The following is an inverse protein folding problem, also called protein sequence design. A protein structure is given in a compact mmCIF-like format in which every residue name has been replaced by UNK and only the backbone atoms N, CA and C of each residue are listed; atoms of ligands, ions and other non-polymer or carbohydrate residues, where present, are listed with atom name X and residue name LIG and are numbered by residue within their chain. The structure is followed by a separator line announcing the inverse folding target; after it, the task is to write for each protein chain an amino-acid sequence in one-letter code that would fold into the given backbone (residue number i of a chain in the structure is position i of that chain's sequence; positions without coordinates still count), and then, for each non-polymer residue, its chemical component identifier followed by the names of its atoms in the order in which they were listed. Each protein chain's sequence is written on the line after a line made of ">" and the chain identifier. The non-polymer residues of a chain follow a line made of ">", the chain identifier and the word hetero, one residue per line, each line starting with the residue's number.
data_IF_059791367307
#
_entry.id   IF_059791367307
#
_cell.length_a   1.000
_cell.length_b   1.000
_cell.length_c   1.000
_cell.angle_alpha   90.00
_cell.angle_beta   90.00
_cell.angle_gamma   90.00
#
_symmetry.space_group_name_H-M   'P 1'
#
loop_
_entity.id
_entity.type
_entity.pdbx_description
1 polymer ?
#
# COMPACT_ATOMS: atom_id res chain seq x y z
N UNK A 1 -1.44 9.87 -9.16
CA UNK A 1 -0.27 10.04 -9.29
C UNK A 1 0.52 9.27 -10.57
N UNK A 2 0.72 8.93 -11.41
CA UNK A 2 1.38 8.58 -12.33
C UNK A 2 2.24 9.79 -13.07
N UNK A 3 1.36 10.34 -13.09
CA UNK A 3 1.31 11.99 -14.20
C UNK A 3 1.59 12.89 -13.46
N UNK A 4 1.89 12.58 -12.29
CA UNK A 4 2.29 13.82 -11.42
C UNK A 4 3.86 13.05 -11.26
N UNK A 5 4.37 11.99 -11.39
CA UNK A 5 5.77 11.68 -11.38
C UNK A 5 6.32 12.14 -12.92
N UNK A 6 5.57 11.82 -13.76
CA UNK A 6 6.04 12.06 -15.43
C UNK A 6 6.40 13.50 -15.13
N UNK A 7 5.32 14.68 -14.78
CA UNK A 7 5.80 16.17 -14.54
C UNK A 7 6.68 16.80 -13.70
N UNK A 8 6.69 15.53 -12.81
CA UNK A 8 7.91 16.30 -12.15
C UNK A 8 9.67 15.71 -12.76
N UNK A 9 9.61 14.68 -13.22
CA UNK A 9 10.92 14.45 -13.94
C UNK A 9 10.76 15.80 -14.99
N UNK A 10 10.02 15.42 -15.93
CA UNK A 10 10.30 16.92 -17.34
C UNK A 10 10.41 18.28 -16.80
N UNK A 11 9.98 18.51 -15.48
CA UNK A 11 10.51 19.93 -14.99
C UNK A 11 11.60 19.84 -13.91
N UNK A 12 12.19 18.59 -13.61
CA UNK A 12 13.66 18.27 -13.17
C UNK A 12 13.35 18.77 -11.29
N UNK A 13 11.60 18.32 -10.79
CA UNK A 13 11.24 18.75 -9.49
C UNK A 13 11.13 17.68 -8.76
N UNK A 14 10.67 18.09 -7.95
CA UNK A 14 9.98 16.72 -6.52
C UNK A 14 8.50 16.31 -6.74
N UNK A 15 8.39 14.93 -6.08
CA UNK A 15 7.27 14.96 -6.10
C UNK A 15 7.02 13.72 -4.97
N UNK A 16 5.91 13.98 -4.05
CA UNK A 16 5.74 12.93 -2.81
C UNK A 16 4.19 11.92 -3.39
N UNK A 17 4.61 10.70 -3.23
CA UNK A 17 3.94 9.48 -4.21
C UNK A 17 4.31 8.05 -2.82
N UNK A 18 3.32 7.50 -3.34
CA UNK A 18 3.57 6.37 -2.39
C UNK A 18 4.23 5.13 -3.31
N UNK A 19 4.99 4.53 -2.74
CA UNK A 19 5.96 3.10 -3.06
C UNK A 19 5.51 2.68 -4.03
N UNK A 20 4.30 2.02 -4.21
CA UNK A 20 3.72 1.54 -5.47
C UNK A 20 3.48 1.81 -7.03
N UNK A 21 3.10 2.97 -6.82
CA UNK A 21 3.17 3.90 -8.05
C UNK A 21 4.71 4.70 -8.40
N UNK A 22 5.49 4.52 -7.50
CA UNK A 22 7.30 4.97 -8.12
C UNK A 22 7.62 3.49 -8.86
N UNK A 23 7.49 2.26 -8.34
CA UNK A 23 7.77 0.75 -8.79
C UNK A 23 7.08 1.12 -10.33
N UNK A 24 5.62 1.55 -10.60
CA UNK A 24 4.84 1.38 -11.57
C UNK A 24 5.78 1.85 -12.32
N UNK A 25 5.95 3.72 -12.11
CA UNK A 25 6.74 4.13 -13.02
C UNK A 25 8.40 4.14 -13.16
N UNK A 26 9.54 3.48 -12.35
CA UNK A 26 10.15 3.09 -12.17
C UNK A 26 10.30 1.77 -13.70
N UNK A 27 9.65 0.71 -13.66
CA UNK A 27 9.33 0.45 -14.47
C UNK A 27 8.73 0.41 -16.10
N UNK A 28 7.87 1.53 -16.01
CA UNK A 28 7.31 1.82 -17.29
C UNK A 28 8.19 2.80 -17.94
N UNK A 29 9.18 3.30 -17.05
CA UNK A 29 10.15 4.13 -17.84
C UNK A 29 12.09 3.33 -18.51
N UNK A 30 11.88 2.11 -17.67
CA UNK A 30 13.35 1.82 -17.41
C UNK A 30 14.38 2.78 -16.90
N UNK A 31 15.33 2.91 -18.05
CA UNK A 31 16.75 3.39 -17.90
C UNK A 31 16.23 5.16 -18.45
N UNK A 32 15.02 4.87 -18.78
CA UNK A 32 14.12 6.92 -18.74
C UNK A 32 13.69 7.37 -17.24
N UNK A 33 13.60 6.44 -16.16
CA UNK A 33 13.05 7.05 -15.22
C UNK A 33 13.86 8.26 -14.42
N UNK A 34 14.09 9.68 -14.26
CA UNK A 34 14.38 10.74 -14.65
C UNK A 34 14.64 10.94 -12.70
N UNK A 35 13.42 10.33 -11.92
CA UNK A 35 13.10 10.24 -10.89
C UNK A 35 14.23 9.02 -9.96
N UNK A 36 14.80 10.07 -8.70
CA UNK A 36 14.98 9.02 -7.67
C UNK A 36 14.77 8.95 -6.53
N UNK A 37 14.61 7.81 -5.66
CA UNK A 37 14.11 8.31 -4.16
C UNK A 37 15.39 9.27 -3.33
N UNK A 38 14.44 10.22 -2.49
CA UNK A 38 15.56 10.78 -1.64
C UNK A 38 15.82 10.87 -0.36
N UNK A 39 13.58 10.77 0.11
CA UNK A 39 13.20 10.29 1.32
C UNK A 39 12.59 9.58 1.54
N UNK A 40 12.58 8.53 2.66
CA UNK A 40 11.83 7.16 2.64
C UNK A 40 12.08 6.49 4.36
N UNK A 41 11.42 6.33 4.17
CA UNK A 41 11.13 5.38 6.07
C UNK A 41 10.41 6.30 6.99
N UNK A 42 10.53 7.65 7.19
CA UNK A 42 9.99 7.85 8.14
C UNK A 42 8.63 8.25 9.11
N UNK A 43 8.61 7.87 10.00
CA UNK A 43 7.47 7.12 10.58
C UNK A 43 5.81 8.47 10.43
N UNK A 44 6.36 9.19 9.37
CA UNK A 44 5.48 10.33 9.62
C UNK A 44 4.88 10.02 7.69
N UNK A 45 5.53 9.23 7.23
CA UNK A 45 5.44 8.46 5.99
C UNK A 45 4.46 7.38 5.84
N UNK A 46 4.23 6.61 6.88
CA UNK A 46 3.45 5.62 7.17
C UNK A 46 2.25 5.48 6.77
N UNK A 47 1.71 5.58 5.40
CA UNK A 47 0.46 4.55 5.56
C UNK A 47 -0.21 3.60 5.70
N UNK A 48 -0.80 3.27 6.90
CA UNK A 48 -0.95 2.34 7.92
C UNK A 48 -2.80 1.95 7.01
N UNK A 49 -2.76 1.07 6.70
CA UNK A 49 -4.16 0.42 6.76
C UNK A 49 -5.04 -0.70 7.83
N UNK A 50 -6.24 -0.05 8.19
CA UNK A 50 -7.16 -1.11 8.74
C UNK A 50 -8.40 -1.47 7.88
N UNK A 51 -8.99 -2.45 8.56
CA UNK A 51 -10.46 -3.17 8.52
C UNK A 51 -11.14 -3.26 9.34
N UNK A 52 -12.40 -2.60 9.10
CA UNK A 52 -13.87 -2.09 9.93
C UNK A 52 -14.62 -3.04 9.86
N UNK A 53 -14.92 -4.01 10.72
CA UNK A 53 -16.58 -4.63 10.41
C UNK A 53 -17.81 -3.26 10.53
N UNK A 54 -18.77 -3.27 9.37
CA UNK A 54 -19.96 -2.32 9.32
C UNK A 54 -20.59 -2.73 10.30
N UNK A 55 -21.35 -1.61 11.70
CA UNK A 55 -22.06 -1.79 12.42
C UNK A 55 -23.31 -2.25 12.31
N UNK A 56 -23.61 -3.22 12.56
CA UNK A 56 -24.86 -4.17 12.53
C UNK A 56 -26.17 -3.65 12.60
N UNK A 57 -26.13 -2.69 13.90
CA UNK A 57 -27.27 -2.37 14.70
C UNK A 57 -27.34 -1.03 13.80
N UNK A 58 -26.81 -0.46 13.24
CA UNK A 58 -27.02 0.81 12.36
C UNK A 58 -27.45 0.39 10.51
N UNK A 59 -27.34 -1.25 10.09
CA UNK A 59 -28.02 -1.25 8.54
C UNK A 59 -28.15 -2.63 8.77
N UNK A 60 -29.36 -2.44 8.03
CA UNK A 60 -29.90 -3.89 8.09
C UNK A 60 -29.21 -5.11 6.88
N UNK A 61 -28.97 -5.93 6.86
CA UNK A 61 -29.12 -6.73 5.82
C UNK A 61 -27.21 -7.34 5.56
N UNK A 62 -26.47 -6.59 6.53
CA UNK A 62 -24.88 -7.09 6.93
C UNK A 62 -24.65 -8.01 7.51
N UNK A 63 -23.70 -8.77 6.40
CA UNK A 63 -23.70 -9.84 7.04
C UNK A 63 -22.13 -10.00 8.02
N UNK A 64 -22.56 -9.61 9.06
CA UNK A 64 -21.59 -8.99 10.41
C UNK A 64 -20.64 -10.22 10.46
N UNK A 65 -20.80 -11.87 10.65
CA UNK A 65 -20.09 -12.70 11.19
C UNK A 65 -19.00 -13.08 10.04
N UNK A 66 -19.66 -12.94 8.63
CA UNK A 66 -18.10 -13.05 7.98
C UNK A 66 -17.26 -11.90 7.95
N UNK A 67 -17.84 -10.72 7.77
CA UNK A 67 -16.75 -9.66 8.29
C UNK A 67 -15.65 -9.91 9.65
N UNK A 68 -16.38 -10.27 10.81
CA UNK A 68 -15.45 -10.87 11.53
C UNK A 68 -14.23 -11.56 11.44
N UNK A 69 -14.87 -12.92 10.51
CA UNK A 69 -13.95 -14.28 10.14
C UNK A 69 -13.03 -13.45 9.01
N UNK A 70 -13.38 -12.37 8.29
CA UNK A 70 -12.27 -11.89 7.59
C UNK A 70 -11.73 -11.05 7.99
N UNK A 71 -11.91 -10.58 8.99
CA UNK A 71 -10.63 -9.85 9.83
C UNK A 71 -9.61 -10.76 10.49
N UNK A 72 -10.15 -11.71 11.22
CA UNK A 72 -9.42 -12.89 11.99
C UNK A 72 -8.81 -13.52 10.37
N UNK A 73 -8.91 -13.89 9.85
CA UNK A 73 -8.22 -14.57 8.78
C UNK A 73 -6.96 -13.70 8.40
N UNK A 74 -7.32 -12.09 8.69
CA UNK A 74 -6.66 -11.13 7.52
C UNK A 74 -5.19 -10.61 8.88
N UNK A 75 -5.38 -11.12 9.79
CA UNK A 75 -4.92 -10.42 10.70
C UNK A 75 -3.90 -11.74 11.08
N UNK A 76 -4.45 -12.76 10.96
CA UNK A 76 -3.60 -14.54 11.40
C UNK A 76 -2.52 -14.62 10.99
N UNK A 77 -1.25 -15.08 11.49
CA UNK A 77 0.03 -15.18 11.29
C UNK A 77 0.72 -15.62 9.45
N UNK A 78 -0.49 -16.84 9.18
CA UNK A 78 -0.14 -16.97 7.81
C UNK A 78 -0.49 -15.78 6.47
N UNK A 79 -1.28 -15.36 6.82
CA UNK A 79 -1.92 -14.06 6.21
C UNK A 79 -0.99 -12.50 6.31
N UNK A 80 -0.60 -12.63 7.30
CA UNK A 80 0.50 -11.27 7.62
C UNK A 80 1.45 -12.13 6.94
N UNK A 81 2.17 -13.01 6.83
CA UNK A 81 3.31 -13.39 5.81
C UNK A 81 3.02 -13.50 4.72
N UNK A 82 1.74 -14.01 4.23
CA UNK A 82 1.43 -13.51 2.95
C UNK A 82 1.32 -12.41 2.61
N UNK A 83 1.45 -11.31 3.09
CA UNK A 83 1.32 -9.92 2.65
C UNK A 83 2.52 -9.35 2.71
N UNK A 84 3.82 -9.86 3.88
CA UNK A 84 4.69 -8.79 3.93
C UNK A 84 5.44 -9.90 2.54
N UNK A 85 5.26 -11.23 1.72
CA UNK A 85 5.77 -11.67 0.83
C UNK A 85 5.24 -11.47 -0.47
N UNK A 86 4.31 -10.38 -0.68
CA UNK A 86 3.72 -9.94 -1.52
C UNK A 86 4.69 -8.60 -2.11
N UNK A 87 5.00 -8.90 -3.54
CA UNK A 87 5.58 -8.35 -4.14
C UNK A 87 4.92 -7.74 -5.65
N UNK A 88 5.27 -6.46 -5.81
CA UNK A 88 5.12 -5.89 -6.93
C UNK A 88 6.18 -5.22 -7.69
N UNK A 89 6.31 -6.40 -8.92
CA UNK A 89 7.28 -6.34 -9.89
C UNK A 89 8.59 -6.54 -9.17
N UNK A 90 8.60 -7.83 -8.35
CA UNK A 90 9.78 -8.39 -7.79
C UNK A 90 10.51 -7.54 -6.59
N UNK A 91 9.60 -6.33 -6.26
CA UNK A 91 9.77 -5.69 -4.76
C UNK A 91 9.18 -5.70 -3.87
N UNK A 92 9.31 -6.20 -2.71
CA UNK A 92 8.13 -6.03 -1.59
C UNK A 92 7.33 -4.57 -1.12
N UNK A 93 6.21 -4.48 -1.18
CA UNK A 93 5.90 -3.47 -1.12
C UNK A 93 4.92 -3.48 0.74
N UNK A 94 4.59 -4.47 1.24
CA UNK A 94 3.59 -4.16 2.11
C UNK A 94 4.71 -4.58 3.83
N UNK A 95 4.39 -4.12 4.29
CA UNK A 95 5.14 -4.10 5.65
C UNK A 95 3.86 -4.64 6.84
N UNK A 96 3.43 -5.97 7.27
CA UNK A 96 2.87 -6.24 8.24
C UNK A 96 2.57 -5.86 9.41
N UNK A 97 1.71 -5.19 10.18
CA UNK A 97 1.95 -5.07 11.71
C UNK A 97 0.69 -5.08 12.31
N UNK A 98 0.18 -6.01 11.90
CA UNK A 98 -0.80 -6.39 13.05
C UNK A 98 -0.62 -7.13 13.81
N UNK A 99 -1.31 -6.42 15.27
CA UNK A 99 -0.86 -6.76 17.01
C UNK A 99 -2.04 -7.80 16.83
N UNK A 100 -1.95 -9.10 17.47
CA UNK A 100 -3.05 -10.28 18.15
C UNK A 100 -3.15 -9.29 19.09
#
# INVERSE_FOLDING_TARGET
>A
MLETLMIAGERKGYAFTDRGTFIKYEDSRKEQADLVIIVEGDASLKNQYSVMAVNPAKWENIRYDIALQYIDWLISPSTQKAIAEFKLLGKQLFFPNAAR
#
